data_IF_754877500335
#
_entry.id   IF_754877500335
#
_cell.length_a   1.000
_cell.length_b   1.000
_cell.length_c   1.000
_cell.angle_alpha   90.00
_cell.angle_beta   90.00
_cell.angle_gamma   90.00
#
_symmetry.space_group_name_H-M   'P 1'
#
loop_
_entity.id
_entity.type
_entity.pdbx_description
1 polymer ?
#
# COMPACT_ATOMS: atom_id res chain seq x y z
N UNK A 1 -36.67 32.78 6.28
CA UNK A 1 -37.80 31.91 5.70
C UNK A 1 -36.75 30.47 4.96
N UNK A 2 -36.68 29.64 5.51
CA UNK A 2 -36.30 28.35 5.07
C UNK A 2 -35.15 28.06 4.31
N UNK A 3 -33.91 27.26 4.53
CA UNK A 3 -33.56 26.03 5.29
C UNK A 3 -34.57 25.02 4.41
N UNK A 4 -33.45 24.79 3.05
CA UNK A 4 -33.60 22.78 2.78
C UNK A 4 -32.05 22.46 2.75
N UNK A 5 -31.56 21.84 3.43
CA UNK A 5 -30.93 20.53 2.44
C UNK A 5 -30.76 19.32 1.84
N UNK A 6 -29.99 18.58 1.72
CA UNK A 6 -29.70 17.14 1.46
C UNK A 6 -28.82 17.08 0.25
N UNK A 7 -27.84 15.94 -0.06
CA UNK A 7 -27.17 14.81 1.13
C UNK A 7 -26.02 14.52 0.34
N UNK A 8 -25.37 13.76 1.51
CA UNK A 8 -24.17 12.97 1.20
C UNK A 8 -24.34 12.05 0.17
N UNK A 9 -23.64 11.46 -0.48
CA UNK A 9 -22.80 10.04 -0.62
C UNK A 9 -21.47 9.71 -0.98
N UNK A 10 -20.89 9.52 -0.64
CA UNK A 10 -19.29 8.77 -0.98
C UNK A 10 -18.62 8.29 -1.72
N UNK A 11 -17.85 9.00 -1.73
CA UNK A 11 -16.45 8.94 -2.63
C UNK A 11 -15.50 7.76 -2.06
N UNK A 12 -15.38 6.41 -2.11
CA UNK A 12 -13.99 5.50 -2.29
C UNK A 12 -13.85 4.79 -3.02
N UNK A 13 -12.81 4.75 -4.03
CA UNK A 13 -12.47 3.68 -4.21
C UNK A 13 -11.24 4.59 -5.07
N UNK A 14 -9.92 4.43 -4.41
CA UNK A 14 -8.72 4.97 -5.18
C UNK A 14 -8.06 5.04 -6.81
N UNK A 15 -8.34 6.27 -7.45
CA UNK A 15 -8.05 6.42 -8.40
C UNK A 15 -7.20 7.36 -8.31
N UNK A 16 -5.79 7.22 -8.68
CA UNK A 16 -4.69 8.75 -9.02
C UNK A 16 -5.20 9.92 -9.88
N UNK A 17 -5.73 10.80 -8.62
CA UNK A 17 -5.60 12.11 -9.27
C UNK A 17 -4.75 12.81 -8.77
N UNK A 18 -3.63 13.10 -9.66
CA UNK A 18 -2.36 14.56 -9.49
C UNK A 18 -2.91 15.56 -9.28
N UNK A 19 -2.28 16.37 -7.89
CA UNK A 19 -2.92 17.27 -7.19
C UNK A 19 -2.73 19.01 -7.51
N UNK A 20 -3.54 19.76 -7.70
CA UNK A 20 -3.76 21.17 -6.96
C UNK A 20 -2.09 21.96 -7.41
N UNK A 21 -2.19 23.50 -8.16
CA UNK A 21 -3.66 24.26 -8.86
C UNK A 21 -1.70 24.87 -9.86
N UNK A 22 -2.43 26.09 -10.50
CA UNK A 22 -3.30 26.70 -11.25
C UNK A 22 -3.26 27.00 -12.67
N UNK A 23 -3.94 27.34 -13.50
CA UNK A 23 -5.27 28.05 -14.48
C UNK A 23 -4.71 27.60 -15.91
N UNK A 24 -5.64 26.08 -16.38
CA UNK A 24 -6.40 26.28 -17.08
C UNK A 24 -6.40 26.62 -18.71
N UNK A 25 -5.82 25.52 -19.85
CA UNK A 25 -6.15 25.14 -20.92
C UNK A 25 -5.95 23.59 -21.43
N UNK A 26 -6.84 22.40 -20.70
CA UNK A 26 -6.75 21.50 -21.89
C UNK A 26 -5.66 20.00 -21.02
N UNK A 27 -5.95 19.82 -19.73
CA UNK A 27 -5.66 18.37 -19.41
C UNK A 27 -6.45 17.81 -19.02
N UNK A 28 -6.89 17.09 -20.34
CA UNK A 28 -7.61 16.41 -20.40
C UNK A 28 -7.51 15.75 -21.81
N UNK A 29 -6.99 15.09 -22.41
CA UNK A 29 -6.83 14.59 -23.98
C UNK A 29 -6.42 13.35 -23.65
N UNK A 30 -6.96 12.07 -23.43
CA UNK A 30 -7.27 10.79 -23.27
C UNK A 30 -5.84 9.68 -23.77
N UNK A 31 -5.74 8.71 -23.81
CA UNK A 31 -6.71 7.89 -24.46
C UNK A 31 -6.98 7.88 -26.07
N UNK A 32 -6.19 8.88 -26.74
CA UNK A 32 -6.06 10.17 -28.00
C UNK A 32 -6.54 8.85 -28.56
N UNK A 33 -5.76 7.64 -28.90
CA UNK A 33 -5.82 6.90 -29.96
C UNK A 33 -7.08 6.00 -29.52
N UNK A 34 -7.26 5.48 -28.64
CA UNK A 34 -8.54 4.55 -28.41
C UNK A 34 -10.08 5.11 -28.95
N UNK A 35 -9.77 6.29 -28.67
CA UNK A 35 -11.44 6.82 -29.72
C UNK A 35 -11.36 7.53 -30.79
N UNK A 36 -10.21 7.55 -31.34
CA UNK A 36 -9.58 7.76 -33.03
C UNK A 36 -10.87 6.26 -33.97
N UNK A 37 -10.29 4.88 -33.62
CA UNK A 37 -9.97 4.03 -33.95
C UNK A 37 -11.17 3.21 -34.22
N UNK A 38 -12.46 3.60 -32.81
CA UNK A 38 -13.54 2.77 -32.70
C UNK A 38 -14.77 3.60 -33.76
N UNK A 39 -14.43 4.42 -34.33
CA UNK A 39 -15.54 5.30 -35.00
C UNK A 39 -14.99 5.71 -36.65
N UNK A 40 -14.24 5.65 -36.92
CA UNK A 40 -13.78 5.64 -38.53
C UNK A 40 -14.18 7.25 -38.99
N UNK A 41 -13.37 7.72 -38.26
CA UNK A 41 -12.97 9.42 -38.65
C UNK A 41 -14.28 10.19 -39.14
N UNK A 42 -14.64 11.24 -38.18
CA UNK A 42 -15.09 12.55 -38.25
C UNK A 42 -15.27 13.35 -39.61
N UNK A 43 -16.44 13.65 -39.92
CA UNK A 43 -16.54 14.93 -40.06
C UNK A 43 -17.98 15.79 -39.59
N UNK A 44 -17.55 16.55 -39.13
CA UNK A 44 -18.62 17.72 -38.96
C UNK A 44 -19.16 18.27 -37.69
N UNK A 45 -19.00 19.27 -36.96
CA UNK A 45 -20.01 19.98 -35.96
C UNK A 45 -21.22 20.06 -36.17
N UNK A 46 -22.02 19.61 -34.88
CA UNK A 46 -23.02 20.57 -34.65
C UNK A 46 -23.81 19.86 -33.15
N UNK A 47 -24.00 20.88 -32.69
CA UNK A 47 -24.49 20.65 -31.54
C UNK A 47 -25.69 19.29 -30.96
N UNK A 48 -25.06 19.20 -29.46
CA UNK A 48 -25.85 18.45 -28.56
C UNK A 48 -27.31 17.61 -28.64
N UNK A 49 -27.67 16.27 -28.58
CA UNK A 49 -28.59 15.89 -27.32
C UNK A 49 -27.80 14.72 -26.97
N UNK A 50 -28.89 13.98 -25.64
CA UNK A 50 -28.61 12.97 -24.97
C UNK A 50 -28.86 11.46 -25.63
N UNK A 51 -28.54 10.85 -26.01
CA UNK A 51 -29.00 9.57 -26.17
C UNK A 51 -29.58 8.52 -25.05
N UNK A 52 -30.42 8.71 -24.20
CA UNK A 52 -30.43 7.05 -23.68
C UNK A 52 -32.22 7.74 -24.31
N UNK A 53 -33.17 6.69 -24.82
CA UNK A 53 -34.50 6.66 -25.04
C UNK A 53 -34.91 6.61 -26.73
N UNK A 54 -35.29 5.71 -27.33
CA UNK A 54 -36.66 5.87 -27.71
C UNK A 54 -36.81 4.31 -28.13
N UNK A 55 -37.93 3.68 -27.41
CA UNK A 55 -38.53 2.29 -27.31
C UNK A 55 -38.44 1.91 -29.11
N UNK A 56 -37.75 0.18 -29.23
CA UNK A 56 -38.53 -0.59 -29.86
C UNK A 56 -38.33 -1.89 -29.39
N UNK A 57 -38.91 -3.32 -29.11
CA UNK A 57 -38.83 -4.36 -28.68
C UNK A 57 -37.54 -5.11 -29.60
N UNK A 58 -36.35 -4.74 -29.29
CA UNK A 58 -35.22 -6.36 -29.77
C UNK A 58 -33.84 -5.93 -28.79
N UNK A 59 -34.21 -5.87 -27.20
CA UNK A 59 -32.74 -5.56 -26.45
C UNK A 59 -32.48 -6.84 -26.17
N UNK A 60 -31.69 -7.69 -27.55
CA UNK A 60 -30.58 -8.62 -27.27
C UNK A 60 -29.71 -9.21 -28.83
N UNK A 61 -29.64 -8.25 -29.70
CA UNK A 61 -29.30 -8.64 -30.65
C UNK A 61 -28.30 -7.58 -31.35
N UNK A 62 -28.14 -6.27 -30.60
CA UNK A 62 -26.56 -5.44 -31.21
C UNK A 62 -25.37 -5.52 -30.37
N UNK A 63 -24.97 -6.25 -30.17
CA UNK A 63 -23.36 -6.80 -30.15
C UNK A 63 -22.80 -8.00 -30.38
N UNK A 64 -23.61 -8.79 -30.95
CA UNK A 64 -23.44 -9.97 -31.86
C UNK A 64 -22.67 -9.97 -32.97
N UNK A 65 -21.65 -9.32 -33.38
CA UNK A 65 -20.65 -9.30 -34.87
C UNK A 65 -19.62 -8.25 -33.97
N UNK A 66 -19.93 -7.29 -33.05
CA UNK A 66 -18.13 -7.11 -32.96
C UNK A 66 -16.94 -8.12 -32.26
N UNK A 67 -15.71 -7.72 -32.81
CA UNK A 67 -14.84 -8.55 -32.49
C UNK A 67 -14.79 -8.39 -31.05
N UNK A 68 -15.05 -9.13 -29.92
CA UNK A 68 -14.40 -9.10 -28.23
C UNK A 68 -12.78 -8.58 -28.91
N UNK A 69 -12.56 -7.03 -28.35
CA UNK A 69 -11.29 -6.22 -27.64
C UNK A 69 -10.19 -7.34 -27.61
N UNK A 70 -9.48 -7.73 -28.57
CA UNK A 70 -8.47 -8.99 -28.45
C UNK A 70 -7.43 -8.35 -27.04
N UNK A 71 -7.23 -9.43 -26.53
CA UNK A 71 -6.01 -9.11 -24.91
C UNK A 71 -5.02 -8.10 -25.23
N UNK A 72 -5.32 -6.33 -25.15
CA UNK A 72 -4.36 -5.69 -25.15
C UNK A 72 -3.51 -5.89 -24.10
N UNK A 73 -2.20 -6.24 -23.85
CA UNK A 73 -1.40 -6.32 -22.83
C UNK A 73 -0.53 -5.54 -22.72
N UNK A 74 -0.62 -4.79 -21.69
CA UNK A 74 0.28 -3.71 -20.90
C UNK A 74 1.38 -3.78 -20.07
N UNK A 75 2.45 -3.64 -20.47
CA UNK A 75 3.89 -4.14 -19.82
C UNK A 75 4.36 -3.29 -19.29
N UNK A 76 4.82 -2.99 -17.80
CA UNK A 76 5.59 -1.90 -17.45
C UNK A 76 7.18 -2.32 -17.61
N UNK A 77 7.57 -1.06 -17.45
CA UNK A 77 9.37 -1.35 -17.55
C UNK A 77 9.78 -0.66 -16.44
N UNK A 78 10.64 -0.61 -15.57
CA UNK A 78 11.07 -0.55 -14.22
C UNK A 78 12.22 0.90 -14.47
N UNK A 79 13.02 0.35 -15.37
CA UNK A 79 14.49 1.08 -15.69
C UNK A 79 15.25 1.28 -14.48
N UNK A 80 15.55 -0.12 -14.09
CA UNK A 80 17.13 0.08 -13.20
C UNK A 80 16.35 0.46 -11.77
N UNK A 81 15.27 0.26 -11.42
CA UNK A 81 14.55 -0.19 -9.54
C UNK A 81 14.60 -1.53 -9.23
N UNK A 82 14.55 -2.20 -7.97
CA UNK A 82 14.78 -2.94 -6.90
C UNK A 82 14.27 -4.11 -7.74
N UNK A 83 13.02 -3.59 -8.26
CA UNK A 83 12.36 -4.87 -8.99
C UNK A 83 12.69 -4.96 -10.26
N UNK A 84 13.28 -5.62 -10.55
CA UNK A 84 14.40 -6.04 -11.98
C UNK A 84 13.08 -6.73 -12.92
N UNK A 85 11.83 -6.82 -12.47
CA UNK A 85 10.79 -7.42 -13.54
C UNK A 85 10.06 -6.74 -13.97
N UNK A 86 9.27 -6.71 -14.99
CA UNK A 86 8.24 -6.69 -15.87
C UNK A 86 7.00 -7.03 -15.35
N UNK A 87 5.96 -6.07 -15.39
CA UNK A 87 5.13 -6.08 -14.65
C UNK A 87 3.57 -6.06 -16.09
N UNK A 88 2.87 -7.50 -16.13
CA UNK A 88 2.01 -7.54 -17.01
C UNK A 88 0.89 -8.07 -16.87
N UNK A 89 -0.28 -6.39 -17.39
CA UNK A 89 -1.19 -5.57 -16.76
C UNK A 89 -2.45 -6.15 -17.93
N UNK A 90 -3.91 -6.80 -17.85
CA UNK A 90 -4.69 -6.68 -19.03
C UNK A 90 -5.57 -5.15 -18.88
N UNK A 91 -6.17 -4.73 -20.28
CA UNK A 91 -7.11 -3.57 -19.91
C UNK A 91 -8.40 -3.75 -19.54
N UNK A 92 -9.27 -3.59 -18.35
CA UNK A 92 -10.33 -3.91 -17.93
C UNK A 92 -10.97 -2.69 -18.25
N UNK A 93 -12.28 -3.16 -18.52
CA UNK A 93 -13.70 -2.40 -19.26
C UNK A 93 -15.04 -2.17 -17.25
N UNK A 94 -15.06 -1.31 -17.13
CA UNK A 94 -16.04 -0.98 -16.33
C UNK A 94 -17.29 -0.78 -16.59
N UNK A 95 -17.79 -0.52 -17.90
CA UNK A 95 -19.07 -0.45 -18.20
C UNK A 95 -19.20 1.17 -18.62
N UNK A 96 -17.90 1.83 -19.10
CA UNK A 96 -17.81 3.16 -18.90
C UNK A 96 -16.56 3.69 -19.62
N UNK A 97 -15.65 3.04 -19.60
CA UNK A 97 -14.37 3.34 -19.76
C UNK A 97 -13.32 2.30 -19.55
N UNK A 98 -12.01 1.99 -19.98
CA UNK A 98 -11.17 1.15 -19.78
C UNK A 98 -10.11 1.71 -19.33
N UNK A 99 -9.44 0.74 -18.61
CA UNK A 99 -8.56 1.58 -17.93
C UNK A 99 -7.49 0.42 -17.46
N UNK A 100 -6.08 0.48 -16.80
CA UNK A 100 -5.08 -0.68 -16.86
C UNK A 100 -4.89 -0.20 -15.27
N UNK A 101 -4.92 -0.88 -14.44
CA UNK A 101 -3.91 -0.76 -12.85
C UNK A 101 -2.59 -0.47 -12.87
N UNK A 102 -1.89 0.30 -11.82
CA UNK A 102 -0.97 0.40 -11.80
C UNK A 102 -0.17 -0.78 -11.15
N UNK A 103 1.24 -1.27 -11.45
CA UNK A 103 1.78 -2.11 -10.57
C UNK A 103 1.54 -1.91 -8.91
N UNK A 104 1.35 -3.28 -8.33
CA UNK A 104 1.34 -3.08 -6.70
C UNK A 104 2.53 -3.87 -6.53
N UNK A 105 3.52 -3.63 -5.77
CA UNK A 105 4.10 -2.58 -5.36
C UNK A 105 4.09 -1.94 -6.32
N UNK A 106 4.74 -0.27 -6.60
CA UNK A 106 5.29 0.70 -7.46
C UNK A 106 6.35 0.81 -7.33
N UNK A 107 7.23 0.78 -8.77
CA UNK A 107 8.76 0.41 -8.30
C UNK A 107 9.61 1.86 -7.65
N UNK A 108 10.71 1.25 -7.25
CA UNK A 108 11.33 2.31 -6.30
C UNK A 108 12.98 2.19 -7.22
N UNK A 109 13.34 3.22 -7.30
CA UNK A 109 15.27 3.68 -7.54
C UNK A 109 15.33 4.95 -6.52
N UNK A 110 16.84 4.09 -6.11
CA UNK A 110 17.73 5.10 -5.03
C UNK A 110 18.14 6.63 -5.42
N UNK A 111 17.99 7.78 -4.67
CA UNK A 111 18.06 9.21 -5.60
C UNK A 111 16.60 9.74 -6.01
N UNK A 112 15.67 8.95 -6.62
CA UNK A 112 14.98 9.48 -8.02
C UNK A 112 13.37 9.39 -7.32
N UNK A 113 12.58 10.28 -7.34
CA UNK A 113 11.26 10.16 -6.97
C UNK A 113 10.51 9.65 -8.55
N UNK A 114 9.32 8.55 -8.51
CA UNK A 114 8.95 7.84 -9.74
C UNK A 114 7.60 9.41 -9.46
N UNK A 115 7.85 9.65 -11.41
CA UNK A 115 6.72 10.95 -11.53
C UNK A 115 5.87 10.48 -12.84
N UNK A 116 6.26 9.60 -12.90
CA UNK A 116 4.88 8.60 -14.03
C UNK A 116 5.12 7.65 -14.64
N UNK A 117 4.43 7.94 -15.96
CA UNK A 117 5.14 6.73 -16.61
C UNK A 117 5.05 7.14 -18.38
N UNK A 118 6.07 6.62 -18.80
CA UNK A 118 5.86 6.97 -21.03
C UNK A 118 5.80 6.18 -21.71
N UNK A 119 5.00 6.18 -22.97
CA UNK A 119 4.55 5.11 -23.82
C UNK A 119 6.19 4.92 -24.84
N UNK A 120 6.05 4.06 -24.58
CA UNK A 120 7.33 3.66 -25.51
C UNK A 120 7.02 2.83 -26.81
N UNK A 121 7.18 3.68 -28.15
CA UNK A 121 6.57 3.40 -29.17
C UNK A 121 6.95 1.55 -29.55
N UNK A 122 6.43 0.74 -30.12
CA UNK A 122 6.73 -0.64 -30.84
C UNK A 122 7.95 -0.87 -31.65
N UNK A 123 8.44 0.12 -32.20
CA UNK A 123 9.33 0.42 -33.26
C UNK A 123 10.70 0.90 -32.87
N UNK A 124 11.17 1.00 -31.92
CA UNK A 124 12.26 1.63 -30.90
C UNK A 124 12.70 2.84 -31.62
N UNK A 125 11.91 4.04 -32.44
CA UNK A 125 13.37 4.84 -33.38
C UNK A 125 12.68 6.18 -33.04
N UNK A 126 12.04 6.95 -32.37
CA UNK A 126 11.28 8.10 -31.78
C UNK A 126 11.27 8.64 -30.79
N UNK A 127 12.14 9.36 -29.74
CA UNK A 127 11.36 10.16 -28.67
C UNK A 127 11.19 11.15 -29.09
N UNK A 128 9.23 11.32 -28.61
CA UNK A 128 8.02 12.14 -29.33
C UNK A 128 8.04 13.50 -28.11
N UNK A 129 8.68 15.06 -28.40
CA UNK A 129 8.69 15.69 -28.01
C UNK A 129 7.06 16.50 -28.23
N UNK A 130 6.40 16.88 -26.80
CA UNK A 130 4.69 16.93 -27.32
C UNK A 130 4.76 18.58 -28.21
N UNK A 131 4.24 18.60 -29.14
CA UNK A 131 4.49 20.00 -29.86
C UNK A 131 3.51 19.32 -30.81
N UNK A 132 2.11 19.14 -30.64
CA UNK A 132 1.44 18.79 -31.90
C UNK A 132 0.84 19.51 -32.48
N UNK A 133 1.22 20.12 -33.75
CA UNK A 133 0.47 21.16 -34.09
C UNK A 133 0.68 20.79 -35.94
N UNK A 134 0.84 20.04 -36.57
CA UNK A 134 0.45 18.95 -37.66
C UNK A 134 -0.58 17.50 -37.49
N UNK A 135 -1.70 18.04 -38.56
CA UNK A 135 -2.60 17.12 -38.78
C UNK A 135 -2.17 15.60 -39.85
N UNK A 136 -1.06 15.37 -40.02
CA UNK A 136 0.04 14.84 -40.88
C UNK A 136 0.04 13.65 -40.24
N UNK A 137 -0.33 12.70 -39.14
CA UNK A 137 0.06 11.75 -38.70
C UNK A 137 -1.27 10.34 -38.86
N UNK A 138 -1.86 10.69 -39.66
CA UNK A 138 -2.62 9.48 -39.64
C UNK A 138 -3.16 9.18 -41.09
N UNK A 139 -1.55 8.30 -41.81
CA UNK A 139 -1.43 7.80 -43.32
C UNK A 139 -0.35 6.68 -43.16
N UNK A 140 -0.09 6.23 -41.97
CA UNK A 140 0.20 4.89 -41.93
C UNK A 140 -0.41 3.70 -41.63
N UNK A 141 -0.45 2.80 -42.10
CA UNK A 141 -0.63 0.91 -41.23
C UNK A 141 0.42 1.13 -40.85
N UNK A 142 -0.54 1.29 -39.48
CA UNK A 142 0.15 0.65 -37.83
C UNK A 142 -0.87 -0.11 -37.29
N UNK A 143 -0.30 -1.79 -37.86
CA UNK A 143 -1.07 -3.11 -37.04
C UNK A 143 -0.34 -2.90 -35.80
N UNK A 144 -0.98 -2.27 -34.91
CA UNK A 144 -0.49 -2.34 -33.29
C UNK A 144 -0.53 -3.86 -33.25
N UNK A 145 0.56 -4.16 -33.01
CA UNK A 145 0.73 -5.80 -32.53
C UNK A 145 0.61 -5.43 -31.22
N UNK A 146 -0.10 -6.31 -30.57
CA UNK A 146 -1.46 -6.43 -29.12
C UNK A 146 -0.54 -6.04 -27.75
N UNK A 147 0.54 -5.51 -27.69
CA UNK A 147 0.96 -4.64 -26.69
C UNK A 147 1.28 -3.80 -26.54
N UNK A 148 1.80 -2.90 -25.43
CA UNK A 148 2.18 -1.45 -25.14
C UNK A 148 3.14 -2.01 -23.96
N UNK A 149 4.40 -0.85 -23.91
CA UNK A 149 5.31 -0.72 -22.74
C UNK A 149 4.95 0.74 -22.25
N UNK A 150 5.04 0.67 -20.90
CA UNK A 150 5.04 1.84 -20.23
C UNK A 150 6.86 1.87 -19.36
N UNK A 151 7.49 2.85 -19.80
CA UNK A 151 8.51 3.27 -18.98
C UNK A 151 8.62 3.96 -17.86
N UNK A 152 8.64 3.34 -16.51
CA UNK A 152 8.68 4.65 -15.66
C UNK A 152 10.12 5.87 -15.74
N UNK A 153 9.23 7.42 -15.57
CA UNK A 153 9.71 8.33 -15.90
C UNK A 153 9.88 8.63 -13.95
N UNK A 154 11.53 8.89 -13.94
CA UNK A 154 12.32 9.18 -12.28
C UNK A 154 12.74 10.59 -12.90
N UNK A 155 12.52 11.58 -12.07
CA UNK A 155 13.13 12.92 -11.75
C UNK A 155 13.98 12.60 -10.29
N UNK A 156 15.48 12.66 -10.81
CA UNK A 156 16.40 12.94 -9.35
C UNK A 156 15.55 14.10 -8.21
N UNK A 157 15.80 13.83 -7.13
CA UNK A 157 15.62 14.15 -6.38
C UNK A 157 16.50 15.42 -5.90
N UNK A 158 16.47 16.31 -6.91
CA UNK A 158 16.99 17.56 -6.86
C UNK A 158 16.84 18.46 -5.51
N UNK A 159 17.77 18.53 -4.56
CA UNK A 159 18.28 19.80 -3.82
C UNK A 159 19.20 19.78 -3.07
N UNK A 160 20.05 20.44 -2.34
CA UNK A 160 20.72 20.67 -1.10
C UNK A 160 20.21 19.84 0.30
N UNK A 161 18.67 19.76 -0.14
CA UNK A 161 18.04 19.61 1.08
C UNK A 161 17.97 17.89 0.99
N UNK A 162 18.42 16.87 0.09
CA UNK A 162 18.30 15.47 0.34
C UNK A 162 19.46 15.16 1.66
N UNK A 163 18.78 14.04 1.90
CA UNK A 163 19.18 13.38 3.16
C UNK A 163 20.26 12.52 2.19
N UNK A 164 21.29 12.46 3.66
CA UNK A 164 22.48 11.91 3.52
C UNK A 164 22.83 11.11 4.69
N UNK A 165 24.18 9.81 3.99
CA UNK A 165 24.26 9.35 5.16
C UNK A 165 25.48 10.08 6.28
N UNK A 166 25.41 11.22 6.17
CA UNK A 166 26.37 11.64 7.26
C UNK A 166 24.60 12.72 8.36
N UNK A 167 23.84 12.35 7.16
CA UNK A 167 22.49 13.33 8.87
C UNK A 167 22.51 12.16 9.63
N UNK A 168 22.48 10.81 9.71
CA UNK A 168 22.00 9.66 10.63
C UNK A 168 23.40 9.18 11.28
N UNK A 169 23.29 9.23 12.49
CA UNK A 169 24.23 8.38 13.46
C UNK A 169 24.29 7.10 13.49
N UNK A 170 25.25 5.97 14.21
CA UNK A 170 25.35 4.69 12.99
C UNK A 170 25.86 3.90 14.75
N UNK A 171 25.68 2.77 14.64
CA UNK A 171 25.93 2.01 15.75
C UNK A 171 27.59 1.88 15.61
N UNK A 172 28.14 1.65 17.08
CA UNK A 172 29.95 1.80 17.54
C UNK A 172 29.94 0.64 16.61
N UNK A 173 29.97 -0.71 17.17
CA UNK A 173 29.99 -1.99 17.11
C UNK A 173 29.42 -2.35 15.26
N UNK A 174 28.48 -1.96 14.89
CA UNK A 174 28.18 -2.41 13.11
C UNK A 174 27.35 -0.68 12.89
N UNK A 175 28.73 -0.27 11.55
CA UNK A 175 28.20 0.47 11.25
C UNK A 175 27.33 0.63 10.09
N UNK A 176 27.18 -0.56 9.69
CA UNK A 176 25.78 -0.58 8.71
C UNK A 176 24.49 -0.54 9.49
N UNK A 177 24.01 0.01 10.56
CA UNK A 177 23.04 0.19 11.53
C UNK A 177 23.00 1.39 12.08
N UNK A 178 21.25 2.16 11.10
CA UNK A 178 21.45 3.50 11.48
C UNK A 178 20.82 3.52 13.13
N UNK A 179 21.43 4.58 13.73
CA UNK A 179 20.58 4.80 15.22
C UNK A 179 19.96 6.16 15.69
N UNK A 180 19.74 6.48 14.67
CA UNK A 180 19.45 8.14 15.03
C UNK A 180 19.75 9.12 13.84
N UNK A 181 19.10 10.16 14.02
CA UNK A 181 19.62 11.26 13.38
C UNK A 181 20.92 12.37 14.55
N UNK A 182 22.07 12.52 13.05
CA UNK A 182 23.25 13.21 13.54
C UNK A 182 22.78 14.43 13.67
N UNK A 183 23.50 15.35 14.13
CA UNK A 183 23.32 17.08 14.11
C UNK A 183 22.85 17.70 13.22
N UNK A 184 23.39 17.41 12.24
CA UNK A 184 22.75 17.87 10.88
C UNK A 184 21.42 17.38 10.18
N UNK A 185 21.32 16.15 10.64
CA UNK A 185 20.05 15.58 10.35
C UNK A 185 18.36 16.08 11.66
N UNK A 186 19.20 16.46 12.48
CA UNK A 186 18.35 17.04 13.96
C UNK A 186 17.78 18.44 13.22
N UNK A 187 19.06 19.16 12.37
CA UNK A 187 18.95 20.28 11.96
C UNK A 187 17.62 20.17 10.64
N UNK A 188 17.81 19.25 9.55
CA UNK A 188 17.77 19.07 8.36
C UNK A 188 16.18 18.53 8.86
N UNK A 189 15.58 17.94 9.84
CA UNK A 189 14.03 17.56 9.91
C UNK A 189 13.31 18.51 10.24
N UNK A 190 14.12 19.51 10.80
CA UNK A 190 12.64 20.96 11.06
C UNK A 190 12.21 21.68 9.97
N UNK A 191 13.12 21.48 8.69
CA UNK A 191 12.48 21.92 7.27
C UNK A 191 12.02 20.81 6.19
N UNK A 192 12.82 19.30 6.54
CA UNK A 192 12.28 18.27 5.67
C UNK A 192 12.44 17.17 6.52
N UNK A 193 10.86 16.90 6.58
CA UNK A 193 10.28 15.61 7.44
C UNK A 193 9.89 14.45 6.47
N UNK A 194 10.79 14.62 5.22
CA UNK A 194 10.74 13.59 3.94
C UNK A 194 11.88 12.74 4.08
N UNK A 195 12.30 11.57 5.06
CA UNK A 195 13.01 11.38 5.44
C UNK A 195 13.85 10.20 4.31
N UNK A 196 14.45 10.50 3.79
CA UNK A 196 15.40 9.05 3.22
C UNK A 196 16.56 8.62 3.51
N UNK A 197 16.48 7.26 3.73
CA UNK A 197 17.64 6.55 4.23
C UNK A 197 18.26 5.99 2.91
N UNK A 198 19.67 6.71 3.21
CA UNK A 198 21.15 6.06 1.77
C UNK A 198 21.00 4.56 1.72
N UNK A 199 21.30 3.79 0.67
CA UNK A 199 21.29 2.75 0.50
C UNK A 199 22.87 2.06 0.92
N UNK A 200 23.59 3.37 1.04
CA UNK A 200 24.92 3.32 1.65
C UNK A 200 25.61 4.76 1.93
N UNK A 201 26.86 4.52 3.10
CA UNK A 201 27.19 5.59 3.49
C UNK A 201 28.52 5.65 1.83
N UNK A 202 28.87 7.16 2.27
CA UNK A 202 29.92 7.80 1.10
C UNK A 202 31.48 6.61 0.92
N UNK A 203 31.79 6.00 1.88
CA UNK A 203 33.33 4.91 1.68
C UNK A 203 32.38 3.29 1.32
N UNK A 204 31.09 3.71 1.14
CA UNK A 204 30.70 1.95 0.20
C UNK A 204 29.83 0.94 1.48
N UNK A 205 29.67 1.52 2.66
CA UNK A 205 29.34 0.50 3.38
C UNK A 205 27.93 0.40 3.60
N UNK A 206 27.34 -0.95 2.95
CA UNK A 206 25.77 -0.76 2.63
C UNK A 206 25.23 -0.54 4.13
N UNK A 207 24.15 0.00 3.87
CA UNK A 207 22.99 0.41 5.28
C UNK A 207 22.20 -1.03 5.13
N UNK A 208 22.04 -1.55 5.97
CA UNK A 208 21.41 -2.99 6.59
C UNK A 208 20.73 -3.28 7.51
N UNK A 209 20.28 -2.07 8.76
CA UNK A 209 19.43 -1.95 9.60
C UNK A 209 19.28 -0.42 10.39
N UNK A 210 17.80 -0.26 10.53
CA UNK A 210 17.45 0.36 11.42
C UNK A 210 17.41 -0.22 12.57
N UNK A 211 18.32 0.97 13.63
CA UNK A 211 18.63 0.49 15.26
C UNK A 211 17.60 0.25 16.21
N UNK A 212 17.81 0.21 17.17
CA UNK A 212 16.69 0.40 18.37
C UNK A 212 17.04 1.94 19.09
N UNK A 213 15.45 2.41 19.01
CA UNK A 213 15.54 4.08 20.37
C UNK A 213 15.64 3.17 21.44
N UNK A 214 16.33 4.24 22.22
CA UNK A 214 16.46 4.12 23.77
C UNK A 214 16.00 5.15 24.25
N UNK A 215 15.39 6.10 24.18
CA UNK A 215 14.81 7.82 24.31
C UNK A 215 13.55 7.82 24.63
N UNK A 216 12.22 6.97 24.40
CA UNK A 216 10.94 6.71 24.67
C UNK A 216 10.22 7.60 23.42
N UNK A 217 10.94 8.06 22.43
CA UNK A 217 10.61 8.71 21.62
C UNK A 217 11.04 7.45 20.28
N UNK A 218 10.95 8.23 18.90
CA UNK A 218 11.66 7.37 17.79
C UNK A 218 12.76 7.98 17.40
N UNK A 219 13.61 6.96 16.26
CA UNK A 219 14.85 7.98 15.83
C UNK A 219 14.70 8.68 14.84
N UNK A 220 13.76 9.65 14.55
CA UNK A 220 13.72 10.10 13.47
C UNK A 220 12.20 11.77 14.17
N UNK A 221 12.88 11.72 15.62
CA UNK A 221 12.34 12.71 16.17
C UNK A 221 12.74 13.96 16.87
N UNK A 222 13.11 15.24 16.78
CA UNK A 222 13.57 15.74 17.69
C UNK A 222 12.61 16.67 18.25
N UNK A 223 13.08 17.68 19.42
CA UNK A 223 12.15 18.84 19.73
C UNK A 223 13.35 19.77 20.11
N UNK A 224 12.89 20.84 18.93
CA UNK A 224 13.54 22.33 19.29
C UNK A 224 12.56 23.35 19.93
N UNK A 225 12.71 24.02 21.03
CA UNK A 225 12.07 25.05 21.33
C UNK A 225 11.06 24.93 21.79
N UNK A 226 10.53 23.62 22.39
CA UNK A 226 9.55 23.03 23.04
C UNK A 226 8.36 23.06 21.25
N UNK A 227 9.34 22.72 20.30
CA UNK A 227 8.33 22.17 19.11
C UNK A 227 8.93 20.88 18.95
N UNK A 228 7.94 19.87 18.79
CA UNK A 228 9.02 18.45 17.78
C UNK A 228 8.68 18.74 16.55
N UNK A 229 9.29 17.87 15.69
CA UNK A 229 9.75 17.55 14.54
C UNK A 229 9.76 16.03 14.58
N UNK A 230 9.18 15.95 13.50
CA UNK A 230 9.34 14.95 13.40
C UNK A 230 8.96 13.83 11.26
N UNK A 231 9.56 12.25 11.47
CA UNK A 231 9.68 12.25 10.33
C UNK A 231 7.65 11.66 9.79
N UNK A 232 7.19 12.18 8.93
CA UNK A 232 5.95 12.28 8.15
C UNK A 232 5.96 11.32 6.74
N UNK A 233 7.12 11.01 6.34
CA UNK A 233 7.62 9.71 5.34
C UNK A 233 8.97 9.31 5.53
N UNK A 234 8.76 7.95 5.85
CA UNK A 234 10.48 7.66 5.55
C UNK A 234 10.66 6.74 4.18
N UNK A 235 11.80 6.68 3.63
CA UNK A 235 11.56 5.74 2.81
C UNK A 235 13.15 5.18 3.00
N UNK A 236 12.82 3.59 2.99
CA UNK A 236 13.87 2.80 3.94
C UNK A 236 14.03 1.81 2.13
N UNK A 237 15.36 2.10 1.89
CA UNK A 237 16.10 1.19 0.63
C UNK A 237 16.22 -0.05 0.96
N UNK A 238 16.06 -0.88 -0.51
CA UNK A 238 16.52 -1.91 -0.24
C UNK A 238 18.06 -2.66 0.35
N UNK A 239 17.84 -3.26 1.19
CA UNK A 239 19.22 -3.86 1.53
C UNK A 239 19.09 -3.80 2.85
N UNK A 240 18.34 -2.75 3.59
CA UNK A 240 17.21 -3.11 5.32
C UNK A 240 16.88 -4.24 5.20
N UNK A 241 17.48 -5.40 6.26
CA UNK A 241 16.85 -6.60 6.59
C UNK A 241 16.15 -6.67 8.00
N UNK A 242 16.20 -5.60 8.96
CA UNK A 242 15.75 -5.32 9.98
C UNK A 242 15.00 -4.17 10.48
N UNK A 243 14.59 -4.07 11.56
CA UNK A 243 14.30 -2.88 12.10
C UNK A 243 14.26 -2.88 13.55
N UNK A 244 14.52 -1.94 14.18
CA UNK A 244 14.90 -2.23 15.77
C UNK A 244 13.91 -2.03 16.71
N UNK A 245 14.12 -2.14 17.86
CA UNK A 245 12.83 -1.97 19.16
C UNK A 245 12.59 -0.48 19.09
N UNK A 246 11.04 0.02 18.91
CA UNK A 246 10.85 1.53 19.11
C UNK A 246 11.17 2.30 18.05
N UNK A 247 11.67 2.14 16.92
CA UNK A 247 12.91 2.43 15.95
C UNK A 247 11.96 3.25 15.28
N UNK A 248 11.10 3.41 15.33
CA UNK A 248 9.04 4.17 14.64
C UNK A 248 8.06 3.67 15.31
N UNK A 249 8.48 3.91 16.70
CA UNK A 249 7.10 3.87 18.24
C UNK A 249 6.20 5.52 17.75
N UNK A 250 5.03 5.58 17.90
CA UNK A 250 4.64 6.84 17.94
C UNK A 250 4.27 7.56 16.19
N UNK A 251 5.02 6.97 15.37
CA UNK A 251 5.53 7.46 13.87
C UNK A 251 3.96 8.04 13.44
N UNK A 252 4.68 9.63 12.76
CA UNK A 252 3.59 10.13 12.32
C UNK A 252 2.98 10.11 10.76
N UNK A 253 3.66 9.80 10.40
CA UNK A 253 3.67 9.13 8.95
C UNK A 253 1.88 8.25 9.17
N UNK A 254 0.88 8.41 8.04
CA UNK A 254 0.31 7.60 7.63
C UNK A 254 0.25 5.78 6.84
N UNK A 255 1.20 6.18 6.23
CA UNK A 255 2.10 4.98 5.08
C UNK A 255 3.43 4.64 5.50
N UNK A 256 3.87 3.23 5.39
CA UNK A 256 5.06 3.34 5.00
C UNK A 256 5.59 2.10 4.33
N UNK A 257 6.93 2.00 3.32
CA UNK A 257 7.17 1.22 2.42
C UNK A 257 8.22 0.20 3.20
N UNK A 258 7.75 -0.76 3.30
CA UNK A 258 8.58 -1.81 3.75
C UNK A 258 9.48 -2.56 2.68
N UNK A 259 10.92 -2.64 2.87
CA UNK A 259 11.55 -3.30 1.46
C UNK A 259 11.73 -4.89 1.43
N UNK A 260 11.59 -5.17 0.59
CA UNK A 260 11.57 -6.71 -0.15
C UNK A 260 12.55 -7.76 0.48
N UNK A 261 13.62 -6.43 1.05
CA UNK A 261 14.74 -7.80 1.80
C UNK A 261 14.73 -7.38 3.30
N UNK A 262 13.69 -7.03 4.00
CA UNK A 262 13.47 -7.01 5.35
C UNK A 262 12.84 -8.33 5.88
N UNK A 263 13.61 -8.70 6.76
CA UNK A 263 13.61 -10.13 7.03
C UNK A 263 13.00 -9.70 9.41
N UNK A 264 13.32 -8.65 9.92
CA UNK A 264 12.88 -8.84 11.38
C UNK A 264 12.06 -7.08 11.52
N UNK A 265 11.73 -7.23 12.11
CA UNK A 265 10.44 -6.25 13.43
C UNK A 265 10.74 -6.21 14.12
N UNK A 266 11.23 -5.32 15.28
CA UNK A 266 11.65 -5.30 16.54
C UNK A 266 10.43 -4.75 17.15
N UNK A 267 10.28 -5.07 19.13
CA UNK A 267 9.55 -5.11 20.04
C UNK A 267 9.30 -3.51 19.80
N UNK A 268 7.59 -3.49 19.76
CA UNK A 268 6.84 -2.09 19.69
C UNK A 268 7.48 -1.38 18.68
N UNK A 269 8.19 -1.82 17.51
CA UNK A 269 8.89 -1.08 16.85
C UNK A 269 8.02 0.26 16.03
N UNK A 270 6.66 -0.07 15.53
CA UNK A 270 5.66 0.80 15.43
C UNK A 270 4.86 0.90 16.27
N UNK A 271 5.00 0.86 17.90
CA UNK A 271 3.68 1.31 18.29
C UNK A 271 3.02 2.46 18.52
N UNK A 272 2.35 2.70 18.58
CA UNK A 272 1.22 3.90 18.30
C UNK A 272 1.44 4.91 16.55
N UNK A 273 1.79 4.23 16.18
CA UNK A 273 1.86 4.68 14.54
C UNK A 273 0.69 5.38 14.48
N UNK A 274 0.52 6.24 13.36
CA UNK A 274 -0.89 6.60 12.69
C UNK A 274 -0.84 5.57 11.12
N UNK A 275 -0.12 4.84 10.93
CA UNK A 275 -0.15 3.84 9.53
C UNK A 275 -2.05 3.61 9.98
N UNK A 276 -2.38 3.33 8.43
CA UNK A 276 -3.19 2.82 8.53
C UNK A 276 -3.37 1.68 7.36
N UNK A 277 -2.56 1.44 7.12
CA UNK A 277 -2.17 -0.11 6.51
C UNK A 277 -1.23 -0.01 6.52
N UNK A 278 -0.55 -1.77 6.75
CA UNK A 278 0.73 -1.86 6.36
C UNK A 278 0.61 -3.46 5.66
N UNK A 279 1.63 -3.40 5.20
CA UNK A 279 2.14 -4.60 3.73
C UNK A 279 3.53 -5.05 4.76
N UNK A 280 3.15 -6.23 5.26
CA UNK A 280 4.20 -6.93 5.47
C UNK A 280 5.41 -7.84 4.43
N UNK A 281 6.61 -7.89 4.23
CA UNK A 281 7.13 -8.24 2.76
C UNK A 281 6.89 -10.12 3.14
N UNK A 282 6.90 -10.55 2.12
CA UNK A 282 7.26 -11.91 2.16
C UNK A 282 8.65 -12.83 2.66
N UNK A 283 9.26 -11.71 2.27
CA UNK A 283 10.77 -11.87 3.21
C UNK A 283 11.07 -11.96 4.92
N UNK A 284 9.50 -11.55 5.49
CA UNK A 284 9.37 -10.91 7.22
C UNK A 284 9.22 -12.48 7.79
N UNK A 285 10.13 -12.87 8.19
CA UNK A 285 10.04 -14.38 9.07
C UNK A 285 9.86 -13.93 10.53
N UNK A 286 10.60 -13.01 11.50
CA UNK A 286 10.37 -12.80 12.56
C UNK A 286 10.06 -11.04 13.08
N UNK A 287 8.37 -11.06 13.63
CA UNK A 287 7.71 -9.54 14.19
C UNK A 287 7.86 -9.61 15.50
N UNK A 288 8.58 -8.99 16.61
CA UNK A 288 8.19 -9.19 17.78
C UNK A 288 7.47 -8.48 18.44
N UNK A 289 6.81 -8.51 19.57
CA UNK A 289 6.00 -8.36 20.65
C UNK A 289 5.63 -7.04 20.39
N UNK A 290 4.22 -6.27 19.95
CA UNK A 290 3.81 -5.28 19.84
C UNK A 290 4.23 -4.41 19.18
N UNK A 291 4.97 -5.09 18.31
CA UNK A 291 5.13 -4.48 16.85
C UNK A 291 4.07 -3.22 16.24
N UNK A 292 3.29 -3.41 16.27
CA UNK A 292 1.98 -2.34 16.03
C UNK A 292 0.95 -1.65 16.95
N UNK A 293 1.43 -2.23 18.25
CA UNK A 293 0.13 -2.50 19.30
C UNK A 293 -0.26 -0.37 19.32
N UNK A 294 -1.57 -0.44 19.81
CA UNK A 294 -1.67 0.91 19.48
C UNK A 294 -1.67 1.70 18.73
N UNK A 295 -1.50 1.45 17.49
CA UNK A 295 -1.61 1.94 16.23
C UNK A 295 -3.16 2.29 15.84
N UNK A 296 -3.64 2.86 16.62
CA UNK A 296 -5.49 3.25 16.24
C UNK A 296 -5.81 3.59 14.93
N UNK A 297 -5.06 4.19 14.33
CA UNK A 297 -5.32 4.63 12.87
C UNK A 297 -5.58 2.90 12.02
N UNK A 298 -4.49 2.55 12.27
CA UNK A 298 -4.18 0.74 11.40
C UNK A 298 -5.68 0.22 11.20
N UNK A 299 -5.82 0.02 10.49
CA UNK A 299 -7.23 -0.33 9.44
C UNK A 299 -7.29 -2.00 8.68
N UNK A 300 -6.60 -2.03 7.68
CA UNK A 300 -5.92 -2.97 7.22
C UNK A 300 -4.02 -3.68 7.13
N UNK A 301 -4.14 -4.83 6.96
CA UNK A 301 -2.67 -5.39 7.53
C UNK A 301 -2.76 -6.47 6.42
N UNK A 302 -1.87 -6.55 6.09
CA UNK A 302 -1.54 -7.54 4.80
C UNK A 302 -0.13 -8.83 5.69
N UNK A 303 0.10 -9.67 6.01
CA UNK A 303 0.91 -10.49 6.37
C UNK A 303 1.95 -10.76 5.23
N UNK A 304 2.78 -11.11 5.46
CA UNK A 304 4.17 -12.08 4.92
C UNK A 304 3.88 -13.00 4.74
N UNK A 305 4.34 -13.36 3.32
CA UNK A 305 4.08 -15.52 3.38
C UNK A 305 5.18 -15.98 4.18
N UNK A 306 6.63 -15.70 4.60
CA UNK A 306 7.32 -15.90 5.45
C UNK A 306 6.79 -16.20 6.97
N UNK A 307 5.63 -15.30 6.82
CA UNK A 307 5.29 -15.47 9.27
C UNK A 307 4.54 -17.23 8.88
N UNK A 308 5.12 -17.13 10.56
CA UNK A 308 4.30 -18.80 10.94
C UNK A 308 3.72 -18.42 12.10
N UNK A 309 3.42 -17.19 12.61
CA UNK A 309 2.86 -16.74 13.93
C UNK A 309 2.67 -15.38 13.54
N UNK A 310 1.18 -15.29 14.85
CA UNK A 310 1.40 -14.26 15.14
C UNK A 310 1.48 -13.25 16.45
N UNK A 311 3.22 -12.29 16.88
CA UNK A 311 3.17 -12.53 18.28
C UNK A 311 2.08 -12.01 19.21
N UNK A 312 2.80 -12.01 20.37
CA UNK A 312 2.26 -11.26 21.21
C UNK A 312 1.79 -9.73 21.38
N UNK A 313 0.61 -9.00 21.36
CA UNK A 313 0.44 -7.78 21.30
C UNK A 313 0.19 -7.21 19.96
N UNK A 314 1.04 -7.71 18.96
CA UNK A 314 1.40 -7.38 17.44
C UNK A 314 0.24 -6.42 17.46
N UNK A 315 -1.32 -6.60 16.99
CA UNK A 315 -1.99 -5.53 17.29
C UNK A 315 -3.09 -5.04 18.17
N UNK A 316 -2.58 -5.03 18.90
CA UNK A 316 -3.51 -4.94 20.51
C UNK A 316 -3.69 -3.64 20.19
N UNK A 317 -4.90 -3.14 20.58
CA UNK A 317 -5.60 -1.41 20.49
C UNK A 317 -5.53 -0.77 18.90
N UNK A 318 -5.42 -1.96 17.72
CA UNK A 318 -5.46 -1.28 16.30
C UNK A 318 -7.15 -1.05 16.36
N UNK A 319 -7.06 -0.95 14.78
CA UNK A 319 -8.39 -0.62 14.09
C UNK A 319 -8.58 -1.83 13.24
N UNK A 320 -7.97 -3.21 13.35
CA UNK A 320 -7.84 -3.87 11.99
C UNK A 320 -9.56 -4.33 12.02
N UNK A 321 -10.72 -3.98 10.79
CA UNK A 321 -11.82 -4.34 11.02
C UNK A 321 -11.62 -5.65 10.40
N UNK A 322 -11.06 -6.11 9.39
CA UNK A 322 -11.25 -7.07 8.75
C UNK A 322 -10.02 -7.87 9.12
N UNK A 323 -10.00 -9.20 10.04
CA UNK A 323 -8.62 -9.69 10.30
C UNK A 323 -8.54 -11.42 9.67
N UNK A 324 -7.53 -10.98 8.55
CA UNK A 324 -7.65 -12.49 7.81
C UNK A 324 -6.03 -12.97 7.57
N UNK A 325 -6.56 -14.37 8.56
CA UNK A 325 -5.44 -14.97 9.01
C UNK A 325 -4.68 -16.17 7.48
N UNK A 326 -3.77 -15.85 7.21
CA UNK A 326 -3.35 -16.67 5.70
C UNK A 326 -2.98 -18.03 6.16
N UNK A 327 -2.36 -18.76 5.38
CA UNK A 327 -2.02 -20.23 5.12
C UNK A 327 -0.98 -19.82 5.90
N UNK A 328 -0.42 -20.97 6.76
CA UNK A 328 1.22 -20.98 7.35
C UNK A 328 1.41 -20.36 8.69
N UNK A 329 0.02 -19.31 9.37
CA UNK A 329 0.20 -19.27 10.83
C UNK A 329 -0.24 -20.74 11.39
N UNK A 330 0.73 -20.79 11.93
CA UNK A 330 0.60 -21.55 13.83
C UNK A 330 -0.27 -21.38 14.52
N UNK A 331 -0.14 -20.34 15.12
CA UNK A 331 -0.47 -19.91 16.09
C UNK A 331 -0.42 -18.22 16.10
N UNK A 332 -1.46 -17.69 17.24
CA UNK A 332 -1.96 -16.63 17.69
C UNK A 332 -2.09 -16.00 18.80
N UNK A 333 -0.64 -15.05 18.93
CA UNK A 333 -0.24 -15.30 20.72
C UNK A 333 -0.87 -14.06 21.44
N UNK A 334 -0.67 -14.28 22.46
CA UNK A 334 -1.38 -13.28 23.82
C UNK A 334 -1.79 -12.06 23.43
N UNK A 335 -3.31 -11.56 23.49
CA UNK A 335 -3.63 -10.39 23.39
C UNK A 335 -3.16 -9.87 21.89
N UNK A 336 -3.23 -10.94 20.56
CA UNK A 336 -2.66 -10.68 19.44
C UNK A 336 -3.28 -9.07 18.90
N UNK A 337 -4.82 -9.21 18.87
CA UNK A 337 -5.88 -8.47 18.22
C UNK A 337 -6.60 -7.88 19.54
N UNK A 338 -6.40 -7.77 20.37
CA UNK A 338 -7.05 -7.44 21.86
C UNK A 338 -7.38 -5.98 21.68
N UNK A 339 -8.46 -5.30 21.62
CA UNK A 339 -9.21 -4.37 21.58
C UNK A 339 -8.92 -3.91 20.01
N UNK A 340 -8.81 -4.83 19.01
CA UNK A 340 -9.31 -4.02 18.04
C UNK A 340 -10.79 -3.53 17.00
N UNK A 341 -11.98 -3.91 18.10
CA UNK A 341 -12.87 -3.93 17.47
C UNK A 341 -13.08 -4.51 15.98
N UNK A 342 -12.41 -5.66 15.78
CA UNK A 342 -12.60 -6.11 14.45
C UNK A 342 -14.04 -7.26 14.13
N UNK A 343 -14.61 -6.64 13.24
CA UNK A 343 -15.81 -7.37 12.47
C UNK A 343 -15.91 -8.91 12.31
N UNK A 344 -15.18 -9.16 11.16
CA UNK A 344 -14.70 -10.58 10.61
C UNK A 344 -13.10 -11.09 11.10
N UNK A 345 -13.25 -12.36 11.30
CA UNK A 345 -12.01 -13.17 11.26
C UNK A 345 -11.98 -14.26 10.35
N UNK A 346 -11.72 -14.55 9.47
CA UNK A 346 -11.35 -15.38 8.73
C UNK A 346 -9.64 -16.22 8.62
N UNK A 347 -10.17 -17.25 8.31
CA UNK A 347 -8.77 -18.26 8.04
C UNK A 347 -8.85 -18.51 6.74
N UNK A 348 -7.52 -18.45 5.94
CA UNK A 348 -7.46 -18.42 4.28
C UNK A 348 -7.34 -20.04 3.97
N UNK A 349 -7.11 -20.56 3.18
CA UNK A 349 -7.26 -21.83 2.30
C UNK A 349 -7.33 -23.31 3.61
N UNK A 350 -6.48 -23.89 3.75
CA UNK A 350 -6.31 -24.96 4.34
C UNK A 350 -5.67 -24.68 5.77
N UNK A 351 -5.88 -23.96 6.84
CA UNK A 351 -5.93 -23.36 7.77
C UNK A 351 -4.55 -23.86 8.55
N UNK A 352 -3.22 -23.79 8.74
CA UNK A 352 -2.77 -24.44 9.64
C UNK A 352 -2.54 -23.56 11.38
N UNK A 353 -3.07 -22.98 11.62
CA UNK A 353 -3.30 -22.25 13.19
C UNK A 353 -4.19 -23.81 14.05
N UNK A 354 -2.80 -23.90 15.00
CA UNK A 354 -3.10 -24.61 15.94
C UNK A 354 -3.56 -24.07 17.41
N UNK A 355 -3.14 -23.36 17.66
CA UNK A 355 -3.19 -22.27 19.01
C UNK A 355 -3.69 -20.62 18.55
N UNK A 356 -4.79 -20.16 19.46
CA UNK A 356 -5.41 -18.77 20.05
C UNK A 356 -5.44 -18.83 21.15
N UNK A 357 -4.42 -18.13 21.80
CA UNK A 357 -3.80 -17.64 22.80
C UNK A 357 -4.00 -16.93 23.72
N UNK A 358 -4.31 -16.61 25.19
CA UNK A 358 -5.37 -15.38 25.60
C UNK A 358 -5.68 -14.37 25.51
N UNK A 359 -6.86 -14.15 25.69
CA UNK A 359 -7.51 -13.21 25.23
C UNK A 359 -6.77 -12.43 23.52
N UNK A 360 -6.36 -13.18 23.12
CA UNK A 360 -6.29 -13.30 21.74
C UNK A 360 -6.95 -11.68 20.69
N UNK A 361 -8.36 -12.19 20.65
CA UNK A 361 -9.61 -11.23 20.37
C UNK A 361 -10.29 -10.79 21.34
N UNK A 362 -9.79 -10.66 22.61
CA UNK A 362 -10.75 -9.41 23.60
C UNK A 362 -10.96 -8.49 23.06
N UNK A 363 -12.56 -8.35 23.32
CA UNK A 363 -13.20 -6.96 22.90
C UNK A 363 -12.74 -7.19 21.20
N UNK A 364 -13.16 -7.75 20.41
CA UNK A 364 -13.32 -7.86 19.43
C UNK A 364 -14.99 -7.96 19.08
N UNK A 365 -15.72 -7.68 17.71
CA UNK A 365 -17.00 -7.23 17.08
C UNK A 365 -17.50 -8.37 16.59
N UNK A 366 -17.15 -9.96 16.86
CA UNK A 366 -17.42 -10.33 15.52
C UNK A 366 -18.93 -11.17 15.59
N UNK A 367 -19.43 -11.29 15.16
CA UNK A 367 -21.18 -11.45 14.81
C UNK A 367 -21.30 -13.48 14.55
N UNK A 368 -20.41 -13.86 13.64
CA UNK A 368 -20.15 -15.28 13.48
C UNK A 368 -18.82 -15.50 13.80
N UNK A 369 -18.48 -16.70 13.56
CA UNK A 369 -16.65 -17.35 14.38
C UNK A 369 -17.01 -18.78 13.76
N UNK A 370 -15.88 -19.16 12.45
CA UNK A 370 -15.90 -20.12 12.16
C UNK A 370 -13.97 -20.66 12.86
N UNK A 371 -14.23 -21.43 13.58
CA UNK A 371 -12.77 -21.91 14.38
C UNK A 371 -12.62 -23.38 12.99
N UNK A 372 -11.58 -23.47 12.25
CA UNK A 372 -10.77 -23.89 11.74
C UNK A 372 -10.24 -25.29 12.55
N UNK A 373 -10.55 -26.91 11.85
CA UNK A 373 -10.45 -28.05 12.47
C UNK A 373 -8.60 -28.07 13.02
N UNK A 374 -8.13 -27.09 12.02
CA UNK A 374 -6.55 -27.22 13.02
C UNK A 374 -6.34 -26.55 14.07
N UNK A 375 -7.36 -25.95 14.30
CA UNK A 375 -7.49 -24.96 16.07
C UNK A 375 -7.33 -26.15 17.00
N UNK A 376 -6.37 -26.41 18.19
CA UNK A 376 -6.81 -27.17 19.20
C UNK A 376 -6.79 -26.44 20.75
N UNK A 377 -6.22 -25.09 20.39
CA UNK A 377 -6.29 -24.64 21.83
C UNK A 377 -6.72 -23.12 21.50
N UNK A 378 -8.05 -23.03 22.33
CA UNK A 378 -8.58 -21.94 22.80
C UNK A 378 -8.38 -20.88 24.48
N UNK A 379 -7.59 -19.79 24.24
CA UNK A 379 -6.84 -19.97 25.63
C UNK A 379 -7.66 -19.34 26.43
N UNK A 380 -7.54 -18.54 27.86
CA UNK A 380 -8.66 -17.89 28.34
C UNK A 380 -8.94 -16.66 27.83
N UNK A 381 -10.40 -16.12 27.94
CA UNK A 381 -11.04 -14.99 27.57
C UNK A 381 -10.62 -14.89 25.89
N UNK A 382 -10.03 -15.58 25.20
CA UNK A 382 -9.11 -14.91 23.68
C UNK A 382 -10.80 -14.30 22.69
N UNK A 383 -11.92 -14.60 23.31
CA UNK A 383 -12.75 -14.00 22.44
C UNK A 383 -13.74 -13.15 23.47
N UNK A 384 -13.13 -12.90 24.41
CA UNK A 384 -14.23 -12.06 25.54
C UNK A 384 -14.67 -11.10 25.38
N UNK A 385 -15.39 -10.55 25.44
CA UNK A 385 -16.03 -8.52 25.54
C UNK A 385 -16.35 -8.48 26.51
N UNK A 386 -15.87 -7.60 26.92
CA UNK A 386 -16.07 -6.48 28.58
C UNK A 386 -16.56 -5.39 28.14
N UNK A 387 -16.79 -4.82 26.95
CA UNK A 387 -16.85 -3.24 26.30
C UNK A 387 -18.47 -3.18 26.31
N UNK A 388 -19.39 -2.47 27.41
CA UNK A 388 -20.65 -2.35 26.95
C UNK A 388 -21.02 -2.15 25.83
N UNK A 389 -19.95 -1.36 24.87
CA UNK A 389 -20.60 0.01 24.17
C UNK A 389 -20.25 -1.14 22.53
N UNK A 390 -19.57 -2.19 22.63
CA UNK A 390 -19.66 -2.49 21.48
C UNK A 390 -21.36 -3.36 21.08
N UNK A 391 -21.38 -2.94 19.70
CA UNK A 391 -22.94 -3.06 19.53
C UNK A 391 -23.10 -4.65 18.95
N UNK A 392 -21.93 -5.61 18.76
CA UNK A 392 -22.06 -6.73 17.66
C UNK A 392 -21.96 -7.68 18.81
N UNK A 393 -22.90 -8.71 19.00
CA UNK A 393 -23.02 -10.25 19.91
C UNK A 393 -22.57 -11.14 18.85
N UNK A 394 -21.64 -11.93 19.50
CA UNK A 394 -21.46 -13.30 18.77
C UNK A 394 -22.49 -14.06 18.67
N UNK A 395 -23.11 -14.22 17.41
CA UNK A 395 -24.66 -15.02 17.57
C UNK A 395 -24.50 -16.47 16.26
N UNK A 396 -23.90 -16.43 16.41
CA UNK A 396 -23.14 -17.71 15.66
C UNK A 396 -21.77 -18.48 15.74
N UNK A 397 -21.22 -19.18 16.34
CA UNK A 397 -20.26 -19.87 16.72
C UNK A 397 -20.47 -21.47 15.89
N UNK A 398 -18.86 -21.93 15.23
CA UNK A 398 -18.82 -23.53 14.52
C UNK A 398 -17.42 -23.60 15.25
N UNK A 399 -17.90 -24.28 15.72
CA UNK A 399 -16.58 -25.61 16.26
C UNK A 399 -16.05 -26.73 15.60
N UNK A 400 -14.79 -26.69 15.08
CA UNK A 400 -14.99 -28.53 14.32
C UNK A 400 -14.67 -28.78 15.08
N UNK A 401 -14.41 -30.66 14.62
CA UNK A 401 -14.06 -31.49 15.41
C UNK A 401 -12.05 -31.46 15.26
N UNK A 402 -11.18 -31.67 16.47
CA UNK A 402 -9.95 -31.28 16.73
C UNK A 402 -9.93 -30.41 17.46
N UNK A 403 -10.74 -30.05 18.12
CA UNK A 403 -10.60 -28.83 19.31
C UNK A 403 -10.03 -29.71 20.08
N UNK A 404 -8.81 -29.85 21.08
CA UNK A 404 -8.57 -30.34 22.37
C UNK A 404 -8.65 -29.63 23.61
N UNK A 405 -9.01 -27.89 23.58
CA UNK A 405 -9.31 -27.29 24.69
C UNK A 405 -9.72 -26.30 24.69
N UNK A 406 -10.61 -25.70 25.52
CA UNK A 406 -11.14 -24.20 25.76
C UNK A 406 -11.11 -23.71 26.69
N UNK A 407 -10.24 -22.93 27.48
CA UNK A 407 -10.18 -22.16 28.70
C UNK A 407 -10.73 -20.75 29.31
#
# INVERSE_FOLDING_TARGET
MKDQSLTESNRSKGGALVSNEMTVRGAILRVALAFALVLGLMPSLGNSVAFANESNEDSNAALAGYPSAKDLTVTFDFDGGTTTAQSVQKVEFDGSEYYVSSPDPLPTKDGFELTGWEIQSPDEEEILDASFEDEAFFDRDTNFDSAVTLKAQWKESSSADSWTADDFTYDETDASTITGLSDSGKTKIVTNTEVVIPSAKADGTAITAIGNDSTTDNLFKVTVDDKTYEATNVTIPEGVTSIGKMAFKSYAGESIALPSTLTAIGIAAFQGSKLTSIVLPDSVTTVANGAFSNSTGLKTVKFGKGMTSVPQAMFSMCSVKDVVIPEGITSIGRSAFAGCHSETLTFEGTSTCTEIAQSAFENNQFESLVIPASVKTIGKSAFRVYQNTLSKKLTSLTLNEGLETIS
#
